data_IF_629903161262
#
_entry.id   IF_629903161262
#
_cell.length_a   1.000
_cell.length_b   1.000
_cell.length_c   1.000
_cell.angle_alpha   90.00
_cell.angle_beta   90.00
_cell.angle_gamma   90.00
#
_symmetry.space_group_name_H-M   'P 1'
#
loop_
_entity.id
_entity.type
_entity.pdbx_description
1 polymer ?
#
# COMPACT_ATOMS: atom_id res chain seq x y z
N UNK A 1 8.06 -20.53 -4.09
CA UNK A 1 7.92 -20.58 -3.16
C UNK A 1 7.57 -19.10 -2.28
N UNK A 2 6.06 -18.75 -2.79
CA UNK A 2 5.65 -17.22 -2.33
C UNK A 2 5.78 -17.66 -0.56
N UNK A 3 6.29 -16.68 0.30
CA UNK A 3 6.19 -17.40 1.69
C UNK A 3 5.30 -15.99 2.00
N UNK A 4 3.88 -16.97 2.16
CA UNK A 4 2.30 -16.22 2.36
C UNK A 4 3.10 -15.71 3.89
N UNK A 5 3.46 -16.37 4.63
CA UNK A 5 3.55 -15.99 6.43
C UNK A 5 3.97 -14.89 6.69
N UNK A 6 5.81 -13.90 6.00
CA UNK A 6 6.20 -13.27 5.66
C UNK A 6 5.50 -11.97 5.12
N UNK A 7 4.72 -12.13 4.12
CA UNK A 7 3.84 -11.28 3.34
C UNK A 7 2.97 -10.58 4.41
N UNK A 8 2.16 -12.06 5.34
CA UNK A 8 0.96 -11.68 5.98
C UNK A 8 1.52 -10.65 7.28
N UNK A 9 2.38 -10.99 7.66
CA UNK A 9 3.19 -10.60 8.78
C UNK A 9 3.74 -8.78 8.46
N UNK A 10 4.28 -8.82 7.06
CA UNK A 10 4.68 -7.80 6.58
C UNK A 10 3.02 -6.53 6.45
N UNK A 11 2.15 -7.00 6.34
CA UNK A 11 0.94 -6.79 6.15
C UNK A 11 0.33 -5.98 7.22
N UNK A 12 0.23 -7.02 8.72
CA UNK A 12 0.27 -6.90 9.91
C UNK A 12 1.06 -5.45 10.27
N UNK A 13 2.25 -5.62 10.25
CA UNK A 13 3.23 -4.24 10.65
C UNK A 13 2.74 -2.90 10.26
N UNK A 14 2.37 -2.99 8.83
CA UNK A 14 2.49 -2.18 7.78
C UNK A 14 0.65 -1.90 8.51
N UNK A 15 -0.02 -1.97 8.50
CA UNK A 15 -1.58 -2.09 8.57
C UNK A 15 -1.48 -0.98 10.60
N UNK A 16 -0.58 -2.23 11.53
CA UNK A 16 -0.72 -1.89 12.85
C UNK A 16 0.16 -0.22 12.71
N UNK A 17 1.14 0.05 11.92
CA UNK A 17 1.33 1.30 11.98
C UNK A 17 0.45 2.86 10.82
N UNK A 18 -0.47 2.13 10.15
CA UNK A 18 -1.24 3.00 9.54
C UNK A 18 -2.41 3.49 10.59
N UNK A 19 -2.75 2.62 11.26
CA UNK A 19 -3.88 2.41 11.75
C UNK A 19 -4.04 3.11 13.01
N UNK A 20 -2.64 2.51 13.64
CA UNK A 20 -2.58 3.06 15.22
C UNK A 20 -3.40 2.67 16.39
N UNK A 21 -4.22 3.18 16.89
CA UNK A 21 -5.23 3.13 17.88
C UNK A 21 -6.35 2.09 17.68
N UNK A 22 -6.69 2.36 15.88
CA UNK A 22 -7.80 1.99 15.74
C UNK A 22 -7.97 0.50 14.93
N UNK A 23 -6.51 -0.04 15.47
CA UNK A 23 -6.04 -1.61 14.85
C UNK A 23 -5.60 -2.13 16.27
N UNK A 24 -6.40 -3.16 16.69
CA UNK A 24 -6.26 -4.40 17.36
C UNK A 24 -6.18 -5.62 17.37
N UNK A 25 -4.79 -6.76 17.92
CA UNK A 25 -5.33 -8.09 18.23
C UNK A 25 -6.08 -8.26 18.77
N UNK A 26 -7.05 -9.65 18.47
CA UNK A 26 -8.37 -9.69 19.60
C UNK A 26 -8.03 -11.56 19.76
N UNK A 27 -8.78 -12.25 20.66
CA UNK A 27 -8.63 -13.68 20.76
C UNK A 27 -9.53 -14.00 19.59
N UNK A 28 -9.36 -15.28 19.22
CA UNK A 28 -10.08 -16.14 18.51
C UNK A 28 -11.53 -16.50 18.64
N UNK A 29 -11.51 -16.53 20.12
CA UNK A 29 -12.68 -16.73 20.45
C UNK A 29 -13.96 -15.89 20.57
N UNK A 30 -12.87 -14.37 20.76
CA UNK A 30 -14.08 -13.29 20.38
C UNK A 30 -14.58 -13.08 19.06
N UNK A 31 -13.49 -13.19 17.91
CA UNK A 31 -13.84 -12.06 16.56
C UNK A 31 -15.10 -13.26 15.85
N UNK A 32 -15.86 -13.70 17.13
CA UNK A 32 -16.42 -14.58 15.77
C UNK A 32 -16.22 -15.46 14.85
N UNK A 33 -15.37 -15.30 14.89
CA UNK A 33 -14.83 -16.34 13.09
C UNK A 33 -14.51 -17.58 13.59
N UNK A 34 -15.01 -18.83 12.39
CA UNK A 34 -14.16 -19.82 12.90
C UNK A 34 -12.98 -20.18 12.33
N UNK A 35 -12.23 -19.95 13.24
CA UNK A 35 -10.32 -20.08 13.02
C UNK A 35 -9.90 -20.07 14.48
N UNK A 36 -8.50 -20.65 13.94
CA UNK A 36 -8.09 -20.70 15.03
C UNK A 36 -6.62 -19.83 15.03
N UNK A 37 -6.45 -19.39 14.19
CA UNK A 37 -5.27 -17.90 13.28
C UNK A 37 -5.75 -16.89 14.14
N UNK A 38 -4.67 -15.80 14.11
CA UNK A 38 -3.99 -14.47 14.95
C UNK A 38 -5.58 -13.76 14.11
N UNK A 39 -6.77 -13.32 15.05
CA UNK A 39 -7.57 -12.00 14.17
C UNK A 39 -7.63 -10.93 14.94
N UNK A 40 -7.85 -9.80 13.81
CA UNK A 40 -7.68 -8.64 14.40
C UNK A 40 -8.84 -7.66 14.01
N UNK A 41 -9.11 -6.48 14.85
CA UNK A 41 -9.90 -6.00 14.89
C UNK A 41 -9.53 -4.48 14.06
N UNK A 42 -10.64 -4.00 13.59
CA UNK A 42 -10.03 -2.41 12.86
C UNK A 42 -11.69 -2.23 12.91
N UNK A 43 -11.58 -0.86 14.01
CA UNK A 43 -12.61 0.12 14.44
C UNK A 43 -12.83 1.37 12.78
N UNK A 44 -13.88 1.56 12.75
CA UNK A 44 -14.04 2.24 11.57
C UNK A 44 -15.10 3.39 12.29
N UNK A 45 -14.83 4.97 11.87
CA UNK A 45 -15.65 5.63 11.82
C UNK A 45 -16.30 6.56 10.90
N UNK A 46 -17.15 7.56 10.29
CA UNK A 46 -17.68 8.02 9.19
C UNK A 46 -16.95 9.39 9.23
N UNK A 47 -16.21 9.79 10.37
CA UNK A 47 -15.20 11.20 10.79
C UNK A 47 -14.24 10.70 10.68
N UNK A 48 -13.15 11.98 10.76
CA UNK A 48 -11.90 11.70 11.42
C UNK A 48 -11.33 12.35 12.48
N UNK A 49 -12.48 13.90 12.43
CA UNK A 49 -12.24 15.22 13.12
C UNK A 49 -12.84 15.37 14.07
N UNK A 50 -11.60 15.88 15.02
CA UNK A 50 -11.41 16.36 16.50
C UNK A 50 -12.17 17.50 17.23
N UNK A 51 -13.72 17.46 16.56
CA UNK A 51 -14.82 18.40 16.74
C UNK A 51 -15.87 18.57 17.49
N UNK A 52 -16.11 16.78 17.99
CA UNK A 52 -16.39 16.69 19.47
C UNK A 52 -16.23 15.28 20.19
N UNK A 53 -15.69 16.03 21.36
CA UNK A 53 -14.24 13.95 21.21
C UNK A 53 -15.13 12.86 22.47
N UNK A 54 -16.46 12.90 21.79
CA UNK A 54 -17.44 12.03 22.87
C UNK A 54 -18.09 10.84 22.57
N UNK A 55 -18.82 11.18 21.36
CA UNK A 55 -19.55 10.25 20.39
C UNK A 55 -19.45 10.53 18.97
N UNK A 56 -18.84 9.41 18.18
CA UNK A 56 -19.10 9.30 16.87
C UNK A 56 -20.52 8.98 16.46
N UNK A 57 -21.04 9.19 15.62
CA UNK A 57 -22.54 8.94 15.43
C UNK A 57 -22.62 7.62 15.29
N UNK A 58 -21.61 7.07 14.67
CA UNK A 58 -21.85 5.74 13.87
C UNK A 58 -20.26 5.30 14.10
N UNK A 59 -20.18 3.75 14.36
CA UNK A 59 -19.20 3.45 14.61
C UNK A 59 -19.06 1.68 14.08
N UNK A 60 -18.09 0.64 13.60
CA UNK A 60 -18.51 -0.03 13.41
C UNK A 60 -17.09 -1.30 13.33
N UNK A 61 -17.06 -1.88 13.58
CA UNK A 61 -15.61 -3.08 13.79
C UNK A 61 -15.04 -4.22 12.71
N UNK A 62 -14.86 -3.92 11.97
CA UNK A 62 -14.00 -5.10 10.50
C UNK A 62 -13.21 -6.04 11.81
N UNK A 63 -13.67 -7.16 11.76
CA UNK A 63 -13.09 -8.17 12.05
C UNK A 63 -12.65 -9.12 11.05
N UNK A 64 -10.93 -9.43 11.22
CA UNK A 64 -10.53 -10.15 9.86
C UNK A 64 -9.44 -11.24 10.33
N UNK A 65 -9.23 -12.09 10.09
CA UNK A 65 -8.31 -13.51 10.15
C UNK A 65 -7.31 -13.89 8.62
N UNK A 66 -6.47 -14.10 8.69
CA UNK A 66 -5.64 -14.58 7.46
C UNK A 66 -6.20 -15.73 7.17
N UNK A 67 -6.23 -16.17 6.35
CA UNK A 67 -6.11 -17.83 5.63
C UNK A 67 -4.81 -18.40 5.33
N UNK A 68 -4.38 -19.88 5.13
CA UNK A 68 -3.03 -19.85 5.11
C UNK A 68 -2.64 -19.71 3.68
N UNK A 69 -3.17 -19.82 2.80
CA UNK A 69 -2.93 -19.27 1.34
C UNK A 69 -3.41 -17.58 1.08
N UNK A 70 -3.51 -16.59 1.92
CA UNK A 70 -3.98 -15.31 2.11
C UNK A 70 -2.67 -14.68 1.49
N UNK A 71 -2.30 -14.11 0.53
CA UNK A 71 -3.81 -13.07 -0.52
C UNK A 71 -4.15 -14.01 -1.70
N UNK A 72 -3.44 -15.14 -1.50
CA UNK A 72 -4.18 -16.46 -3.12
C UNK A 72 -5.79 -16.53 -2.60
N UNK A 73 -5.52 -16.92 -1.31
CA UNK A 73 -7.30 -16.91 -0.97
C UNK A 73 -8.17 -15.78 -0.17
N UNK A 74 -9.26 -15.49 0.00
CA UNK A 74 -9.98 -14.82 0.88
C UNK A 74 -9.23 -15.05 2.05
N UNK A 75 -9.06 -13.90 2.69
CA UNK A 75 -9.37 -13.61 4.40
C UNK A 75 -10.73 -13.84 5.27
N UNK A 76 -10.84 -14.07 6.15
CA UNK A 76 -11.96 -15.08 6.95
C UNK A 76 -12.08 -13.18 7.36
N UNK A 77 -13.21 -12.31 7.02
CA UNK A 77 -13.84 -11.32 7.46
C UNK A 77 -15.32 -11.41 8.46
N UNK A 78 -15.76 -10.59 9.53
CA UNK A 78 -16.98 -10.32 9.89
C UNK A 78 -16.82 -9.10 10.42
N UNK A 79 -18.48 -8.71 10.22
CA UNK A 79 -18.88 -6.68 10.05
C UNK A 79 -19.28 -6.71 11.54
N UNK A 80 -19.01 -5.89 12.44
CA UNK A 80 -19.61 -6.11 13.82
C UNK A 80 -20.27 -4.74 13.67
N UNK A 81 -21.54 -4.22 13.57
CA UNK A 81 -22.42 -3.05 14.14
C UNK A 81 -21.67 -2.72 15.70
N UNK A 82 -20.84 -1.74 15.95
CA UNK A 82 -20.83 -1.21 17.63
C UNK A 82 -22.12 -0.27 17.43
N UNK A 83 -22.31 0.68 16.98
CA UNK A 83 -23.02 2.05 17.07
C UNK A 83 -23.69 2.55 16.08
N UNK A 84 -25.03 2.73 16.12
CA UNK A 84 -25.46 3.53 14.65
C UNK A 84 -25.70 2.89 13.24
N UNK A 85 -25.18 1.99 13.20
CA UNK A 85 -25.52 1.08 11.98
C UNK A 85 -26.54 0.22 12.15
N UNK A 86 -27.34 -0.05 11.49
CA UNK A 86 -28.48 -1.04 11.21
C UNK A 86 -27.99 -2.05 10.64
N UNK A 87 -29.08 -3.19 10.66
CA UNK A 87 -28.25 -4.37 10.57
C UNK A 87 -28.75 -4.77 8.96
N UNK A 88 -29.41 -3.93 8.19
CA UNK A 88 -29.49 -3.83 6.83
C UNK A 88 -28.28 -3.30 5.90
N UNK A 89 -27.37 -2.36 6.67
CA UNK A 89 -26.60 -1.54 6.30
C UNK A 89 -25.48 -2.65 6.40
N UNK A 90 -25.24 -3.22 7.85
CA UNK A 90 -24.08 -4.11 7.58
C UNK A 90 -23.73 -5.48 6.45
N UNK A 91 -25.35 -5.47 6.53
CA UNK A 91 -25.41 -6.48 5.24
C UNK A 91 -25.14 -6.52 3.70
N UNK A 92 -25.49 -5.10 3.62
CA UNK A 92 -24.90 -4.14 2.30
C UNK A 92 -23.83 -3.85 2.07
N UNK A 93 -22.87 -3.34 3.47
CA UNK A 93 -21.72 -3.10 3.46
C UNK A 93 -21.11 -4.70 3.22
N UNK A 94 -21.51 -6.00 3.38
CA UNK A 94 -20.45 -7.46 3.96
C UNK A 94 -20.94 -7.85 2.25
N UNK A 95 -21.78 -7.25 1.45
CA UNK A 95 -22.05 -7.83 0.22
C UNK A 95 -20.68 -6.93 -0.57
N UNK A 96 -21.00 -5.26 -0.59
CA UNK A 96 -20.20 -4.82 -0.83
C UNK A 96 -18.68 -5.20 -0.83
N UNK A 97 -17.80 -5.83 0.39
CA UNK A 97 -16.64 -6.54 0.43
C UNK A 97 -16.33 -7.34 0.11
N UNK A 98 -17.04 -8.54 -0.03
CA UNK A 98 -17.79 -9.74 -0.73
C UNK A 98 -17.11 -9.73 -2.11
N UNK A 99 -17.11 -8.73 -2.91
CA UNK A 99 -17.22 -8.11 -4.54
C UNK A 99 -15.73 -7.51 -4.12
N UNK A 100 -15.58 -6.64 -3.78
CA UNK A 100 -14.01 -5.86 -3.31
C UNK A 100 -12.98 -7.39 -3.20
N UNK A 101 -12.87 -8.16 -2.15
CA UNK A 101 -12.47 -9.41 -1.89
C UNK A 101 -12.36 -9.99 -3.14
N UNK A 102 -13.32 -10.53 -4.14
CA UNK A 102 -12.94 -11.17 -5.42
C UNK A 102 -11.92 -10.07 -6.66
N UNK A 103 -12.40 -8.68 -6.19
CA UNK A 103 -11.07 -8.26 -7.37
C UNK A 103 -10.44 -7.99 -7.16
N UNK A 104 -9.24 -8.37 -5.66
CA UNK A 104 -8.47 -7.87 -4.57
C UNK A 104 -7.58 -9.35 -4.43
N UNK A 105 -7.83 -10.48 -5.39
CA UNK A 105 -7.07 -11.70 -4.83
C UNK A 105 -5.63 -11.47 -5.80
N UNK A 106 -4.89 -12.25 -4.83
CA UNK A 106 -3.40 -12.05 -5.21
C UNK A 106 -2.51 -11.21 -4.82
N UNK A 107 -3.23 -10.12 -3.35
CA UNK A 107 -2.23 -9.04 -3.19
C UNK A 107 -2.74 -8.53 -1.45
N UNK A 108 -2.04 -8.26 -0.87
CA UNK A 108 -2.41 -7.60 0.43
C UNK A 108 -3.42 -6.99 -0.10
N UNK A 109 -4.84 -6.83 0.58
CA UNK A 109 -5.73 -6.25 0.46
C UNK A 109 -6.77 -6.05 1.67
N UNK A 110 -6.25 -6.06 2.90
CA UNK A 110 -7.00 -5.91 3.87
C UNK A 110 -7.47 -4.39 4.13
N UNK A 111 -6.44 -3.28 3.87
CA UNK A 111 -6.12 -1.93 4.02
C UNK A 111 -7.19 -1.61 3.08
N UNK A 112 -7.26 -2.24 1.73
CA UNK A 112 -8.15 -1.54 1.10
C UNK A 112 -9.91 -1.96 1.24
N UNK A 113 -10.23 -3.13 2.03
CA UNK A 113 -10.98 -3.17 2.56
C UNK A 113 -11.66 -2.47 3.33
N UNK A 114 -10.29 -1.81 4.28
CA UNK A 114 -11.11 -0.92 5.24
C UNK A 114 -10.99 0.61 5.06
N UNK A 115 -10.58 0.91 3.92
CA UNK A 115 -11.06 2.27 3.35
C UNK A 115 -12.12 1.74 2.55
N UNK A 116 -12.48 1.33 1.82
CA UNK A 116 -13.70 1.04 1.03
C UNK A 116 -14.59 0.79 2.10
N UNK A 117 -14.74 0.11 3.30
CA UNK A 117 -15.50 0.44 4.32
C UNK A 117 -15.95 1.43 4.91
N UNK A 118 -14.91 2.27 4.82
CA UNK A 118 -14.98 3.37 5.88
C UNK A 118 -15.38 4.66 4.95
N UNK A 119 -15.20 4.73 3.54
CA UNK A 119 -16.06 5.42 2.39
C UNK A 119 -17.00 5.61 2.29
N UNK A 120 -17.68 3.71 2.22
CA UNK A 120 -18.90 3.40 2.36
C UNK A 120 -20.03 3.87 3.90
N UNK A 121 -19.39 3.87 4.75
CA UNK A 121 -19.81 4.17 5.96
C UNK A 121 -20.20 6.18 5.87
N UNK A 122 -18.84 6.77 5.68
CA UNK A 122 -18.93 8.06 5.39
C UNK A 122 -19.91 8.57 4.04
N UNK A 123 -19.89 7.78 2.79
CA UNK A 123 -21.56 8.16 2.01
C UNK A 123 -22.65 8.11 2.80
N UNK A 124 -22.97 7.30 3.49
CA UNK A 124 -24.14 6.70 4.41
C UNK A 124 -24.49 8.06 4.92
N UNK A 125 -23.44 8.00 6.07
CA UNK A 125 -23.88 9.03 6.98
C UNK A 125 -23.71 10.58 6.62
N UNK A 126 -23.30 10.62 5.64
CA UNK A 126 -23.24 12.22 4.76
C UNK A 126 -24.73 12.46 4.67
N UNK A 127 -25.43 11.08 3.75
CA UNK A 127 -27.03 11.74 3.63
C UNK A 127 -27.88 11.63 4.41
N UNK A 128 -27.20 11.17 5.50
CA UNK A 128 -28.27 10.87 6.56
C UNK A 128 -28.20 12.47 7.56
N UNK A 129 -27.19 13.29 7.27
CA UNK A 129 -26.77 14.37 8.14
C UNK A 129 -27.50 15.33 7.37
N UNK A 130 -27.90 15.32 6.17
CA UNK A 130 -28.20 16.09 5.06
C UNK A 130 -30.06 16.50 5.62
N UNK A 131 -30.48 15.11 5.85
CA UNK A 131 -32.17 15.70 6.11
C UNK A 131 -32.75 16.41 7.62
N UNK A 132 -31.60 17.06 8.06
CA UNK A 132 -32.07 17.44 9.59
C UNK A 132 -31.65 19.39 9.21
N UNK A 133 -30.55 19.73 8.12
CA UNK A 133 -30.84 21.34 7.58
C UNK A 133 -32.03 21.71 6.48
N UNK A 134 -32.39 20.33 5.67
CA UNK A 134 -33.43 21.18 4.71
C UNK A 134 -34.53 22.09 5.25
N UNK A 135 -34.55 22.74 5.97
CA UNK A 135 -35.64 23.36 6.71
C UNK A 135 -34.79 25.07 6.61
N UNK A 136 -33.75 25.06 6.30
CA UNK A 136 -33.53 26.59 6.49
C UNK A 136 -32.35 26.92 5.34
N UNK A 137 -32.13 26.59 4.13
CA UNK A 137 -31.30 26.47 2.84
C UNK A 137 -31.94 26.62 1.82
N UNK A 138 -32.91 27.14 1.86
CA UNK A 138 -33.60 27.38 0.67
C UNK A 138 -32.78 28.52 -0.47
N UNK A 139 -31.24 28.93 -0.13
CA UNK A 139 -31.64 30.12 -1.05
C UNK A 139 -29.71 30.42 -0.79
N UNK A 140 -28.94 29.18 -1.30
CA UNK A 140 -27.70 29.65 -2.37
C UNK A 140 -27.08 28.33 -3.04
N UNK A 141 -27.93 27.95 -3.75
CA UNK A 141 -27.13 27.67 -5.48
C UNK A 141 -26.10 28.05 -6.07
N UNK A 142 -25.07 28.25 -5.14
CA UNK A 142 -23.78 28.42 -5.90
C UNK A 142 -23.43 27.22 -6.37
N UNK A 143 -23.76 26.37 -7.57
CA UNK A 143 -23.32 25.36 -8.54
C UNK A 143 -21.45 25.88 -8.75
N UNK A 144 -20.60 25.37 -8.03
CA UNK A 144 -19.46 25.30 -7.92
C UNK A 144 -19.47 23.83 -9.45
N UNK A 145 -19.48 24.94 -10.49
CA UNK A 145 -19.11 23.68 -11.26
C UNK A 145 -17.74 23.21 -11.66
N UNK A 146 -17.12 22.10 -10.84
CA UNK A 146 -15.77 21.50 -11.23
C UNK A 146 -14.99 22.23 -12.26
N UNK A 147 -14.14 23.15 -12.06
CA UNK A 147 -13.36 23.57 -12.83
C UNK A 147 -11.85 22.87 -12.99
N UNK A 148 -12.79 21.66 -13.31
CA UNK A 148 -11.33 20.98 -14.14
C UNK A 148 -11.35 21.50 -15.93
N UNK A 149 -10.22 21.81 -16.29
CA UNK A 149 -9.26 21.69 -17.50
C UNK A 149 -10.07 20.55 -17.87
N UNK A 150 -10.62 19.98 -19.01
CA UNK A 150 -10.61 19.10 -19.64
C UNK A 150 -9.35 18.26 -19.76
N UNK A 151 -8.64 17.23 -19.16
CA UNK A 151 -7.90 16.52 -19.61
C UNK A 151 -8.15 15.88 -20.91
N UNK A 152 -7.22 16.89 -21.65
CA UNK A 152 -7.66 16.11 -23.46
C UNK A 152 -6.36 15.18 -23.70
N UNK A 153 -5.88 15.04 -24.70
CA UNK A 153 -4.95 14.26 -24.71
C UNK A 153 -3.65 15.49 -25.13
N UNK A 154 -3.92 16.29 -25.76
CA UNK A 154 -3.38 17.88 -25.75
C UNK A 154 -2.81 17.96 -24.31
N UNK A 155 -3.50 18.00 -22.94
CA UNK A 155 -3.03 18.12 -21.78
C UNK A 155 -2.60 17.61 -21.06
N UNK A 156 -2.74 16.21 -21.60
CA UNK A 156 -1.93 14.83 -21.31
C UNK A 156 -0.41 15.41 -21.40
N UNK A 157 -0.50 15.05 -22.88
CA UNK A 157 1.33 15.32 -23.56
C UNK A 157 2.05 16.58 -23.49
N UNK A 158 1.05 17.50 -22.91
CA UNK A 158 1.78 18.84 -22.11
C UNK A 158 2.19 18.78 -21.16
N UNK A 159 1.80 17.31 -20.39
CA UNK A 159 2.02 17.34 -18.81
C UNK A 159 3.34 16.24 -19.02
N UNK A 160 3.55 15.28 -19.90
CA UNK A 160 3.99 14.54 -20.28
C UNK A 160 5.33 15.19 -21.07
N UNK A 161 5.19 16.12 -21.54
CA UNK A 161 6.42 16.50 -22.05
C UNK A 161 7.03 17.74 -21.30
N UNK A 162 6.58 18.27 -20.20
CA UNK A 162 6.95 18.57 -18.71
C UNK A 162 7.47 17.93 -18.00
N UNK A 163 6.82 16.74 -18.19
CA UNK A 163 7.74 15.36 -17.25
C UNK A 163 8.77 14.81 -17.67
N UNK A 164 8.61 14.50 -18.73
CA UNK A 164 9.85 14.15 -19.80
C UNK A 164 11.20 14.99 -19.85
N UNK A 165 10.85 16.58 -19.97
CA UNK A 165 11.64 17.20 -19.40
C UNK A 165 12.67 18.03 -18.36
N UNK A 166 11.97 17.43 -17.36
CA UNK A 166 12.25 17.32 -15.88
C UNK A 166 13.32 16.10 -15.58
N UNK A 167 12.94 14.82 -15.97
CA UNK A 167 13.19 13.74 -16.25
C UNK A 167 14.72 13.68 -16.84
N UNK A 168 14.79 14.63 -18.12
CA UNK A 168 15.53 14.45 -19.18
C UNK A 168 16.99 15.85 -18.36
N UNK A 169 16.48 16.61 -17.86
CA UNK A 169 16.84 17.46 -17.19
C UNK A 169 18.04 17.07 -15.56
N UNK A 170 17.27 16.20 -15.08
CA UNK A 170 17.38 15.17 -13.76
C UNK A 170 18.29 14.82 -14.34
N UNK A 171 18.51 14.14 -15.43
CA UNK A 171 19.61 12.59 -16.20
C UNK A 171 20.49 13.64 -16.87
N UNK A 172 20.63 15.22 -17.29
CA UNK A 172 21.50 15.93 -17.86
C UNK A 172 22.53 16.28 -16.76
N UNK A 173 21.28 16.60 -15.48
CA UNK A 173 22.60 17.34 -14.15
C UNK A 173 23.35 16.12 -13.93
N UNK A 174 22.72 14.69 -14.37
CA UNK A 174 24.10 13.76 -13.93
C UNK A 174 25.13 13.26 -14.85
N UNK A 175 24.84 14.11 -15.87
CA UNK A 175 26.24 14.20 -16.79
C UNK A 175 26.28 15.96 -17.38
N UNK A 176 27.48 17.07 -16.59
CA UNK A 176 28.38 16.74 -17.06
C UNK A 176 29.56 17.60 -16.39
N UNK A 177 30.73 16.76 -16.41
CA UNK A 177 31.94 17.62 -16.61
C UNK A 177 33.05 16.76 -16.36
N UNK A 178 33.46 15.57 -17.11
CA UNK A 178 34.63 14.62 -16.92
C UNK A 178 35.08 14.06 -18.17
N UNK A 179 34.58 14.28 -19.48
CA UNK A 179 35.12 13.75 -20.70
C UNK A 179 35.46 14.68 -21.87
N UNK A 180 35.99 15.99 -21.48
CA UNK A 180 36.88 16.75 -22.55
C UNK A 180 38.48 16.52 -22.46
N UNK A 181 38.93 15.31 -21.91
CA UNK A 181 40.20 15.03 -21.91
C UNK A 181 40.60 13.26 -21.25
N UNK A 182 40.47 12.82 -21.92
CA UNK A 182 41.17 11.51 -22.25
C UNK A 182 40.24 10.52 -23.39
N UNK A 183 41.33 9.81 -24.54
CA UNK A 183 41.13 9.00 -25.51
C UNK A 183 40.61 8.06 -24.73
N UNK A 184 39.42 7.05 -26.26
CA UNK A 184 38.79 5.71 -25.12
C UNK A 184 39.54 4.95 -24.95
N UNK A 185 39.80 4.82 -23.74
CA UNK A 185 40.00 3.23 -23.25
C UNK A 185 38.47 2.46 -23.39
N UNK A 186 37.92 1.89 -24.83
CA UNK A 186 36.81 0.98 -24.44
C UNK A 186 37.44 -0.32 -23.42
N UNK A 187 36.25 0.04 -22.41
CA UNK A 187 36.05 -0.87 -21.27
C UNK A 187 35.38 -2.29 -21.75
N UNK A 188 36.43 -3.42 -22.01
CA UNK A 188 35.68 -5.04 -22.84
C UNK A 188 34.97 -5.02 -21.80
N UNK A 189 33.90 -5.44 -22.55
CA UNK A 189 32.68 -6.83 -21.52
C UNK A 189 33.26 -7.84 -20.71
N UNK A 190 32.08 -7.83 -19.50
CA UNK A 190 33.03 -8.92 -18.84
C UNK A 190 33.77 -10.26 -19.32
N UNK A 191 32.63 -10.66 -20.18
CA UNK A 191 32.91 -12.19 -21.11
C UNK A 191 34.15 -11.98 -22.08
N UNK A 192 34.54 -10.97 -22.78
CA UNK A 192 35.42 -10.34 -23.12
C UNK A 192 36.75 -10.66 -22.60
N UNK A 193 37.02 -10.11 -21.24
CA UNK A 193 37.97 -10.00 -20.55
C UNK A 193 38.04 -11.25 -20.12
N UNK A 194 37.38 -12.31 -20.01
CA UNK A 194 37.22 -14.01 -19.64
C UNK A 194 38.02 -14.55 -20.66
N UNK A 195 37.34 -14.43 -21.64
CA UNK A 195 37.72 -15.02 -23.03
C UNK A 195 39.32 -14.79 -23.08
N UNK A 196 40.03 -13.43 -23.10
CA UNK A 196 41.48 -12.63 -23.43
C UNK A 196 42.28 -14.02 -22.75
N UNK A 197 42.31 -14.61 -21.41
CA UNK A 197 43.31 -15.26 -20.97
C UNK A 197 43.64 -14.44 -19.54
N UNK A 198 43.63 -13.06 -19.57
CA UNK A 198 44.00 -12.19 -18.76
C UNK A 198 43.53 -12.85 -16.90
N UNK A 199 42.83 -13.36 -17.04
CA UNK A 199 41.88 -14.11 -16.03
C UNK A 199 43.04 -15.34 -15.06
N UNK A 200 44.05 -15.44 -15.61
CA UNK A 200 44.76 -16.96 -15.17
C UNK A 200 46.34 -16.65 -15.23
N UNK A 201 46.44 -15.09 -14.73
CA UNK A 201 47.75 -14.92 -13.97
C UNK A 201 47.58 -14.51 -12.55
N UNK A 202 46.95 -14.80 -11.80
CA UNK A 202 47.58 -14.96 -10.61
C UNK A 202 48.02 -16.10 -9.94
N UNK A 203 49.60 -16.01 -10.10
CA UNK A 203 50.62 -16.97 -9.87
C UNK A 203 50.22 -16.75 -8.15
N UNK A 204 49.98 -17.53 -7.68
CA UNK A 204 50.38 -17.61 -5.79
C UNK A 204 51.67 -17.93 -5.67
N UNK A 205 52.43 -17.05 -5.65
CA UNK A 205 53.95 -17.21 -5.11
C UNK A 205 53.45 -17.27 -3.78
N UNK A 206 53.63 -18.39 -3.38
CA UNK A 206 53.85 -19.61 -1.84
C UNK A 206 55.25 -19.11 -1.44
N UNK A 207 55.10 -17.96 -0.33
CA UNK A 207 56.20 -18.03 0.20
C UNK A 207 56.32 -19.20 1.75
N UNK A 208 56.98 -20.25 0.95
CA UNK A 208 57.17 -21.66 1.94
C UNK A 208 58.63 -21.18 2.29
N UNK A 209 58.83 -20.79 3.57
CA UNK A 209 59.68 -20.89 4.84
C UNK A 209 60.06 -22.68 4.63
N UNK A 210 61.83 -22.29 4.43
CA UNK A 210 62.92 -23.42 5.18
C UNK A 210 64.18 -22.94 4.81
N UNK A 211 64.64 -21.93 6.23
CA UNK A 211 66.09 -21.94 6.32
C UNK A 211 66.46 -23.19 7.10
N UNK A 212 67.17 -24.69 6.55
CA UNK A 212 67.59 -25.44 7.20
C UNK A 212 69.53 -25.24 7.12
N UNK A 213 69.94 -24.94 8.31
CA UNK A 213 71.60 -25.17 8.52
C UNK A 213 72.65 -26.24 7.80
N UNK A 214 73.11 -26.00 7.22
CA UNK A 214 74.29 -26.91 7.25
C UNK A 214 75.32 -26.90 6.09
N UNK A 215 76.47 -26.22 6.61
CA UNK A 215 77.82 -26.49 6.64
C UNK A 215 78.73 -26.38 7.81
#
# INVERSE_FOLDING_TARGET
MTDYHQEQEMEIEALEAILMDEFKEIHPGESGLNTSNRCFQILISPRDDDGDESNPPAQLALIFAHTDNYPDEPPLLNVTSIRGVHSGDVAALKQKLEEEVSLNLGMAMIYTLVTSAKDWLSDRFAQDGADDVVEDEAAKDEVIVPHGEPVTVDTFMAWRERFEAELALERAKLMPDAALAAPKDKKLTGRQWFESGRAASVRFFAFCTSLKCVF
#
